data_IF_936579229925
#
_entry.id   IF_936579229925
#
_cell.length_a   1.000
_cell.length_b   1.000
_cell.length_c   1.000
_cell.angle_alpha   90.00
_cell.angle_beta   90.00
_cell.angle_gamma   90.00
#
_symmetry.space_group_name_H-M   'P 1'
#
loop_
_entity.id
_entity.type
_entity.pdbx_description
1 polymer ?
#
# COMPACT_ATOMS: atom_id res chain seq x y z
N UNK A 1 -9.01 3.41 -15.06
CA UNK A 1 -10.24 2.95 -14.35
C UNK A 1 -9.94 2.12 -13.59
N UNK A 2 -8.77 0.96 -13.53
CA UNK A 2 -8.21 0.37 -12.83
C UNK A 2 -8.34 0.81 -10.83
N UNK A 3 -7.47 1.55 -11.12
CA UNK A 3 -6.73 2.21 -10.14
C UNK A 3 -7.93 2.78 -9.23
N UNK A 4 -8.98 3.70 -10.10
CA UNK A 4 -9.82 4.38 -9.28
C UNK A 4 -10.69 2.88 -8.71
N UNK A 5 -11.26 1.71 -9.84
CA UNK A 5 -12.29 0.79 -8.89
C UNK A 5 -11.53 0.40 -7.56
N UNK A 6 -9.91 0.17 -7.41
CA UNK A 6 -9.10 -0.13 -6.41
C UNK A 6 -9.62 0.41 -5.18
N UNK A 7 -9.30 1.93 -5.83
CA UNK A 7 -9.33 2.97 -4.50
C UNK A 7 -10.61 2.89 -3.93
N UNK A 8 -11.82 3.17 -4.84
CA UNK A 8 -13.21 2.59 -4.64
C UNK A 8 -13.21 1.62 -3.42
N UNK A 9 -13.18 0.54 -4.19
CA UNK A 9 -13.06 -0.85 -3.44
C UNK A 9 -12.35 -0.86 -2.13
N UNK A 10 -11.56 -0.13 -1.59
CA UNK A 10 -10.87 0.05 -0.16
C UNK A 10 -11.45 1.07 0.23
N UNK A 11 -12.68 2.02 -0.01
CA UNK A 11 -13.14 3.17 0.75
C UNK A 11 -14.67 2.18 1.09
N UNK A 12 -14.96 1.29 0.25
CA UNK A 12 -16.61 0.59 0.47
C UNK A 12 -16.22 -0.77 1.32
N UNK A 13 -15.27 -1.29 1.28
CA UNK A 13 -14.63 -2.29 2.31
C UNK A 13 -14.27 -1.64 3.72
N UNK A 14 -14.15 -0.55 3.94
CA UNK A 14 -13.80 0.23 4.87
C UNK A 14 -12.22 -0.53 5.36
N UNK A 15 -11.19 -0.77 4.38
CA UNK A 15 -10.37 -1.53 4.61
C UNK A 15 -8.96 0.39 5.14
N UNK A 16 -8.15 -0.57 6.17
CA UNK A 16 -7.43 0.77 6.79
C UNK A 16 -6.40 0.23 7.37
N UNK A 17 -6.49 -0.97 6.47
CA UNK A 17 -4.71 -1.42 6.61
C UNK A 17 -4.21 -2.04 5.30
N UNK A 18 -3.13 -1.84 4.55
CA UNK A 18 -2.68 -3.22 3.59
C UNK A 18 -1.40 -3.87 3.66
N UNK A 19 -1.41 -5.06 3.23
CA UNK A 19 0.17 -5.71 3.08
C UNK A 19 0.11 -5.23 1.56
N UNK A 20 1.68 -4.70 1.37
CA UNK A 20 2.43 -4.26 0.45
C UNK A 20 3.79 -4.78 0.06
N UNK A 21 4.39 -4.86 -0.87
CA UNK A 21 5.40 -5.17 -1.50
C UNK A 21 6.04 -3.84 -1.76
N UNK A 22 7.49 -3.46 -1.63
CA UNK A 22 7.92 -2.47 -2.02
C UNK A 22 8.44 -2.63 -3.49
N UNK A 23 8.20 -2.24 -3.92
CA UNK A 23 9.02 -2.35 -5.89
C UNK A 23 10.00 -1.26 -5.71
N UNK A 24 10.39 -0.15 -5.54
CA UNK A 24 11.45 0.50 -5.38
C UNK A 24 10.91 2.23 -4.64
N UNK A 25 11.83 2.45 -4.28
CA UNK A 25 12.10 3.86 -3.61
C UNK A 25 10.72 3.21 -2.46
N UNK A 26 9.58 4.91 -2.94
CA UNK A 26 8.42 4.70 -2.19
C UNK A 26 7.31 3.80 -2.88
N UNK A 27 7.69 3.45 -4.09
CA UNK A 27 6.55 2.68 -4.41
C UNK A 27 6.24 1.37 -4.39
N UNK A 28 5.22 1.10 -3.93
CA UNK A 28 4.47 -0.21 -3.90
C UNK A 28 3.33 -0.61 -4.12
N UNK A 29 3.41 -1.78 -3.97
CA UNK A 29 2.08 -2.76 -4.77
C UNK A 29 1.65 -3.44 -3.76
N UNK A 30 -0.06 -3.14 -3.73
CA UNK A 30 -0.57 -4.07 -2.63
C UNK A 30 -0.83 -5.27 -3.15
N UNK A 31 -0.84 -6.29 -1.82
CA UNK A 31 -0.56 -7.88 -2.72
C UNK A 31 -1.95 -8.68 -2.98
N UNK A 32 -2.75 -7.74 -2.66
CA UNK A 32 -4.38 -8.81 -2.86
C UNK A 32 -5.18 -8.08 -3.92
N UNK A 33 -4.98 -6.65 -4.38
CA UNK A 33 -5.38 -6.11 -5.58
C UNK A 33 -4.10 -5.51 -6.77
N UNK A 34 -4.52 -5.34 -8.14
CA UNK A 34 -3.74 -4.56 -8.66
C UNK A 34 -3.57 -2.88 -8.22
N UNK A 35 -3.04 -2.56 -7.43
CA UNK A 35 -3.28 -1.21 -6.88
C UNK A 35 -1.77 -0.92 -6.39
N UNK A 36 -1.31 -0.05 -7.23
CA UNK A 36 0.02 0.50 -6.83
C UNK A 36 0.17 1.99 -6.92
N UNK A 37 1.01 2.24 -5.61
CA UNK A 37 0.54 3.71 -5.25
C UNK A 37 2.11 4.03 -4.77
N UNK A 38 2.51 5.13 -4.44
CA UNK A 38 3.90 6.24 -3.85
C UNK A 38 3.33 6.21 -2.48
N UNK A 39 3.99 5.86 -1.72
CA UNK A 39 3.78 5.83 0.13
C UNK A 39 4.37 6.74 0.61
N UNK A 40 4.40 7.94 0.56
CA UNK A 40 4.46 9.38 0.90
C UNK A 40 5.41 9.14 2.33
N UNK A 41 5.23 8.00 3.06
CA UNK A 41 5.43 7.98 4.77
C UNK A 41 6.25 7.07 4.79
N UNK A 42 7.16 6.13 3.42
CA UNK A 42 7.50 5.34 3.49
C UNK A 42 9.17 5.20 3.75
N UNK A 43 9.37 4.72 4.55
CA UNK A 43 11.05 4.72 4.90
C UNK A 43 11.95 4.23 3.69
N UNK A 44 13.35 4.47 3.97
CA UNK A 44 13.76 3.86 2.81
C UNK A 44 14.39 2.38 2.90
N UNK A 45 13.97 1.67 2.39
CA UNK A 45 13.42 0.23 2.43
C UNK A 45 13.78 -1.03 0.79
N UNK A 46 14.74 -1.48 0.64
CA UNK A 46 14.92 -2.66 -0.27
C UNK A 46 14.02 -2.64 -0.86
N UNK A 47 14.10 -2.99 -2.74
CA UNK A 47 13.27 -3.78 -2.77
C UNK A 47 12.63 -5.11 -2.55
N UNK A 48 11.22 -5.52 -2.78
CA UNK A 48 10.58 -7.07 -2.49
C UNK A 48 10.28 -6.79 -1.07
N UNK A 49 10.75 -5.96 0.17
CA UNK A 49 10.31 -5.98 1.30
C UNK A 49 8.58 -5.81 1.26
N UNK A 50 8.13 -6.72 2.40
CA UNK A 50 7.30 -6.48 2.69
C UNK A 50 6.94 -5.88 3.83
N UNK A 51 5.61 -4.55 3.69
CA UNK A 51 5.52 -4.06 4.69
C UNK A 51 3.76 -3.86 4.89
N UNK A 52 3.59 -3.19 6.15
CA UNK A 52 1.97 -3.12 6.36
C UNK A 52 2.05 -1.38 6.37
N UNK A 53 0.86 -0.96 5.86
CA UNK A 53 0.70 0.17 5.68
C UNK A 53 -1.21 0.25 6.03
N UNK A 54 -0.93 1.89 7.25
CA UNK A 54 -2.37 2.11 7.02
C UNK A 54 -3.15 3.63 5.59
N UNK A 55 -4.28 2.81 5.20
CA UNK A 55 -5.10 3.50 4.52
C UNK A 55 -5.42 4.55 4.84
N UNK A 56 -5.62 6.01 4.64
CA UNK A 56 -6.01 6.91 5.20
C UNK A 56 -7.08 7.58 4.44
N UNK A 57 -7.51 8.73 4.42
CA UNK A 57 -8.12 9.46 3.24
C UNK A 57 -7.60 9.12 1.76
N UNK A 58 -9.14 8.74 1.16
CA UNK A 58 -9.04 8.37 -0.60
C UNK A 58 -10.03 9.21 -1.18
N UNK A 59 -9.21 10.07 -2.32
CA UNK A 59 -9.53 10.91 -2.89
C UNK A 59 -9.71 10.53 -3.58
N UNK A 60 -10.76 10.31 -4.44
CA UNK A 60 -11.55 8.92 -6.09
C UNK A 60 -11.62 10.69 -7.09
N UNK A 61 -11.25 11.73 -7.08
CA UNK A 61 -11.26 12.67 -8.29
C UNK A 61 -9.96 12.97 -8.39
N UNK A 62 -8.65 12.57 -7.39
CA UNK A 62 -7.36 13.31 -7.93
C UNK A 62 -6.92 11.84 -8.05
N UNK A 63 -7.39 10.52 -7.43
CA UNK A 63 -6.66 9.19 -7.69
C UNK A 63 -6.08 9.23 -6.55
N UNK A 64 -5.91 9.52 -5.45
CA UNK A 64 -5.32 9.92 -4.56
C UNK A 64 -5.31 9.08 -3.04
N UNK A 65 -4.37 8.57 -2.26
CA UNK A 65 -4.68 8.01 -1.09
C UNK A 65 -3.51 8.41 0.08
N UNK A 66 -3.61 8.72 1.41
CA UNK A 66 -2.81 8.95 2.31
C UNK A 66 -2.85 7.39 2.64
N UNK A 67 -1.24 7.51 2.78
CA UNK A 67 -0.80 6.62 3.60
C UNK A 67 0.28 6.47 4.80
N UNK A 68 0.06 5.99 5.72
CA UNK A 68 1.30 5.98 6.42
C UNK A 68 1.85 4.24 7.04
N UNK A 69 3.08 4.93 6.99
CA UNK A 69 3.86 3.33 7.34
C UNK A 69 3.78 2.98 8.82
N UNK A 70 3.57 1.90 9.16
CA UNK A 70 3.35 0.79 10.62
C UNK A 70 4.40 0.06 10.56
N UNK A 71 4.79 -0.70 9.55
CA UNK A 71 5.80 -2.33 10.41
C UNK A 71 6.15 -2.12 8.88
N UNK A 72 7.60 -2.67 8.55
CA UNK A 72 8.17 -3.61 7.88
C UNK A 72 8.05 -5.44 8.08
N UNK A 73 7.44 -6.07 7.91
CA UNK A 73 7.61 -7.40 8.06
C UNK A 73 8.61 -8.20 7.57
N UNK A 74 8.99 -8.86 8.94
CA UNK A 74 9.98 -9.90 8.88
C UNK A 74 9.68 -10.93 7.82
N UNK A 75 10.29 -11.53 7.27
CA UNK A 75 10.25 -12.67 6.24
C UNK A 75 10.61 -13.73 7.34
N UNK A 76 10.11 -14.26 8.42
CA UNK A 76 9.82 -15.56 9.12
C UNK A 76 10.89 -16.41 7.87
N UNK A 77 11.67 -16.85 8.14
CA UNK A 77 12.38 -18.11 7.18
C UNK A 77 12.13 -18.95 7.73
N UNK A 78 11.01 -19.92 7.60
CA UNK A 78 10.29 -21.15 8.27
C UNK A 78 11.33 -21.91 7.40
N UNK A 79 12.33 -22.81 8.05
CA UNK A 79 13.03 -23.50 7.80
C UNK A 79 12.99 -24.74 7.99
#
# INVERSE_FOLDING_TARGET
>A
MERYWCLRWLQQENITEVEVTVLRENLVKVNNIPLIFRASSLPELPANTRVQIAIGEIDLIDMDVQTRFISAMEESLVG
#
